data_IF_813232503654
#
_entry.id   IF_813232503654
#
_cell.length_a   1.000
_cell.length_b   1.000
_cell.length_c   1.000
_cell.angle_alpha   90.00
_cell.angle_beta   90.00
_cell.angle_gamma   90.00
#
_symmetry.space_group_name_H-M   'P 1'
#
loop_
_entity.id
_entity.type
_entity.pdbx_description
1 polymer ?
#
# COMPACT_ATOMS: atom_id res chain seq x y z
N UNK A 1 -4.43 13.70 -4.52
CA UNK A 1 -3.78 14.42 -3.07
C UNK A 1 -4.84 13.23 -2.14
N UNK A 2 -3.94 12.70 -1.14
CA UNK A 2 -4.68 12.18 0.22
C UNK A 2 -5.75 13.08 0.69
N UNK A 3 -7.00 12.24 0.65
CA UNK A 3 -8.11 12.91 2.00
C UNK A 3 -7.68 12.77 3.50
N UNK A 4 -7.22 13.93 4.21
CA UNK A 4 -7.47 13.81 5.45
C UNK A 4 -7.42 12.28 5.99
N UNK A 5 -8.39 11.93 5.28
CA UNK A 5 -9.22 10.68 6.72
C UNK A 5 -8.30 9.10 6.02
N UNK A 6 -7.12 9.44 4.89
CA UNK A 6 -6.11 8.79 4.27
C UNK A 6 -4.85 8.65 4.98
N UNK A 7 -4.78 9.86 6.38
CA UNK A 7 -3.74 9.62 7.39
C UNK A 7 -3.57 8.58 8.19
N UNK A 8 -5.17 8.44 8.68
CA UNK A 8 -4.98 7.47 9.86
C UNK A 8 -5.80 6.14 9.35
N UNK A 9 -5.37 5.10 9.88
CA UNK A 9 -6.27 3.62 9.74
C UNK A 9 -6.36 3.43 10.65
N UNK A 10 -7.91 2.63 11.26
CA UNK A 10 -7.87 1.76 12.76
C UNK A 10 -7.55 -0.11 11.52
N UNK A 11 -7.01 -0.15 12.01
CA UNK A 11 -6.42 -1.82 11.65
C UNK A 11 -6.79 -2.77 12.36
N UNK A 12 -7.12 -3.08 13.62
CA UNK A 12 -7.50 -3.88 14.27
C UNK A 12 -7.95 -3.15 16.02
N UNK A 13 -8.72 -3.74 16.72
CA UNK A 13 -9.69 -3.87 18.00
C UNK A 13 -9.73 -5.25 18.79
N UNK A 14 -8.99 -4.75 19.62
CA UNK A 14 -8.92 -5.75 20.51
C UNK A 14 -10.59 -5.62 22.01
N UNK A 15 -11.33 -5.75 21.71
CA UNK A 15 -12.54 -5.63 22.46
C UNK A 15 -13.20 -6.88 23.34
N UNK A 16 -12.87 -6.76 24.85
CA UNK A 16 -13.77 -7.55 25.89
C UNK A 16 -15.11 -6.92 26.55
N UNK A 17 -15.71 -7.48 26.57
CA UNK A 17 -16.81 -7.13 27.01
C UNK A 17 -16.97 -6.57 28.61
N UNK A 18 -16.94 -5.14 29.16
CA UNK A 18 -16.48 -4.97 30.39
C UNK A 18 -15.50 -4.48 30.22
N UNK A 19 -14.56 -4.28 29.50
CA UNK A 19 -12.80 -3.63 29.48
C UNK A 19 -13.06 -2.21 28.66
N UNK A 20 -12.15 -1.56 28.89
CA UNK A 20 -11.41 -0.95 27.99
C UNK A 20 -10.95 -1.66 26.44
N UNK A 21 -11.62 -0.36 25.49
CA UNK A 21 -11.54 -0.99 24.35
C UNK A 21 -9.90 -0.77 23.77
N UNK A 22 -8.74 -1.78 22.83
CA UNK A 22 -7.89 -1.26 22.54
C UNK A 22 -8.15 -1.21 21.10
N UNK A 23 -7.62 -0.10 20.34
CA UNK A 23 -7.62 0.09 19.15
C UNK A 23 -5.88 0.35 18.19
N UNK A 24 -5.71 -0.34 17.30
CA UNK A 24 -4.53 0.01 16.76
C UNK A 24 -4.45 0.52 15.65
N UNK A 25 -3.97 1.98 15.80
CA UNK A 25 -4.18 2.79 14.61
C UNK A 25 -2.91 3.19 13.98
N UNK A 26 -2.61 2.93 12.46
CA UNK A 26 -1.57 3.10 11.78
C UNK A 26 -1.31 4.70 11.19
N UNK A 27 -1.05 5.45 11.72
CA UNK A 27 -0.08 6.93 11.22
C UNK A 27 0.58 6.74 10.18
N UNK A 28 0.14 6.89 8.55
CA UNK A 28 0.49 7.16 7.38
C UNK A 28 1.60 7.93 7.76
N UNK A 29 1.54 8.96 8.02
CA UNK A 29 2.66 10.41 8.09
C UNK A 29 4.01 9.75 8.83
N UNK A 30 3.64 9.21 9.91
CA UNK A 30 4.75 9.28 11.36
C UNK A 30 5.30 7.00 10.63
N UNK A 31 4.18 6.67 9.93
CA UNK A 31 4.78 5.13 9.39
C UNK A 31 4.79 4.37 10.83
N UNK A 32 4.14 4.58 11.34
CA UNK A 32 4.35 3.76 12.81
C UNK A 32 2.82 3.52 13.37
N UNK A 33 2.51 2.26 13.72
CA UNK A 33 1.15 2.23 14.29
C UNK A 33 1.39 2.84 16.46
N UNK A 34 0.02 2.96 16.53
CA UNK A 34 0.13 3.81 18.19
C UNK A 34 -1.57 2.81 17.94
N UNK A 35 -1.13 2.65 19.59
CA UNK A 35 -2.23 1.43 20.47
C UNK A 35 -3.19 2.97 21.26
N UNK A 36 -4.67 3.09 20.67
CA UNK A 36 -5.01 3.74 21.58
C UNK A 36 -6.24 3.27 22.18
N UNK A 37 -6.39 3.08 23.50
CA UNK A 37 -7.33 2.89 24.80
C UNK A 37 -8.58 3.60 25.10
N UNK A 38 -9.91 3.16 24.75
CA UNK A 38 -10.94 3.94 24.87
C UNK A 38 -11.61 3.47 26.10
N UNK A 39 -12.79 4.02 27.21
CA UNK A 39 -13.33 3.50 27.97
C UNK A 39 -14.40 2.84 27.34
N UNK A 40 -15.22 1.48 27.95
CA UNK A 40 -15.94 0.82 27.93
C UNK A 40 -16.95 1.30 27.10
N UNK A 41 -17.31 2.35 27.22
CA UNK A 41 -19.10 3.21 26.79
C UNK A 41 -18.55 3.57 25.34
N UNK A 42 -17.48 3.27 24.89
CA UNK A 42 -16.93 3.30 23.39
C UNK A 42 -16.73 2.35 22.47
N UNK A 43 -17.15 0.81 23.17
CA UNK A 43 -17.32 -0.08 22.45
C UNK A 43 -18.24 0.05 21.48
N UNK A 44 -17.73 -0.58 19.94
CA UNK A 44 -18.66 -1.02 19.06
C UNK A 44 -18.92 0.47 18.29
N UNK A 45 -18.64 1.51 18.17
CA UNK A 45 -18.71 2.69 17.46
C UNK A 45 -16.97 2.74 17.25
N UNK A 46 -16.55 2.38 15.30
CA UNK A 46 -15.52 2.35 14.98
C UNK A 46 -14.85 3.47 14.68
N UNK A 47 -15.54 4.89 14.53
CA UNK A 47 -15.12 6.31 14.19
C UNK A 47 -14.69 6.93 15.49
N UNK A 48 -14.80 6.46 16.75
CA UNK A 48 -14.52 7.14 17.57
C UNK A 48 -12.68 7.13 17.71
N UNK A 49 -12.23 6.17 17.29
CA UNK A 49 -10.86 6.01 17.21
C UNK A 49 -10.40 6.92 16.00
N UNK A 50 -10.97 7.20 14.47
CA UNK A 50 -10.37 8.25 14.01
C UNK A 50 -10.79 9.60 14.09
N UNK A 51 -11.62 10.18 15.46
CA UNK A 51 -12.27 11.12 15.74
C UNK A 51 -10.80 11.85 16.40
N UNK A 52 -10.43 10.98 17.66
CA UNK A 52 -8.93 11.19 18.38
C UNK A 52 -8.08 11.65 17.69
N UNK A 53 -7.81 10.82 17.09
CA UNK A 53 -6.54 10.87 16.46
C UNK A 53 -6.67 12.31 15.31
N UNK A 54 -7.33 12.70 14.59
CA UNK A 54 -7.89 13.88 13.95
C UNK A 54 -7.51 14.88 15.43
N UNK A 55 -8.34 15.14 15.87
CA UNK A 55 -7.98 16.27 17.19
C UNK A 55 -6.49 16.32 17.69
N UNK A 56 -5.79 15.07 17.85
CA UNK A 56 -5.03 14.98 18.88
C UNK A 56 -3.58 14.83 18.03
N UNK A 57 -3.22 14.34 17.60
CA UNK A 57 -2.01 13.72 16.46
C UNK A 57 -1.21 14.84 16.60
N UNK A 58 -1.71 15.75 16.22
CA UNK A 58 -0.28 16.58 15.95
C UNK A 58 0.55 17.13 16.98
N UNK A 59 -0.36 16.79 18.07
CA UNK A 59 -0.08 17.28 19.53
C UNK A 59 1.11 16.52 20.04
N UNK A 60 1.05 15.14 19.37
CA UNK A 60 1.19 13.70 20.34
C UNK A 60 2.90 13.96 19.97
N UNK A 61 3.98 13.67 21.38
CA UNK A 61 5.16 13.15 21.25
C UNK A 61 5.71 12.03 20.09
N UNK A 62 6.94 12.38 18.89
CA UNK A 62 7.12 11.61 18.16
C UNK A 62 7.41 10.05 19.12
N UNK A 63 7.70 9.90 20.26
CA UNK A 63 8.34 8.76 20.47
C UNK A 63 6.56 8.29 21.04
N UNK A 64 5.38 8.38 21.25
CA UNK A 64 4.14 8.08 21.68
C UNK A 64 4.30 6.21 21.21
N UNK A 65 3.80 5.69 22.00
CA UNK A 65 3.65 3.94 21.74
C UNK A 65 1.92 3.96 21.54
N UNK A 66 1.63 4.80 22.67
CA UNK A 66 0.09 4.91 23.02
C UNK A 66 -0.34 5.53 23.67
N UNK A 67 -1.56 5.58 23.65
CA UNK A 67 -2.55 6.74 24.36
C UNK A 67 -3.77 6.09 25.08
N UNK A 68 -4.38 6.53 26.43
CA UNK A 68 -4.98 6.85 27.32
C UNK A 68 -6.02 7.49 27.19
N UNK A 69 -7.21 7.62 27.24
CA UNK A 69 -8.69 8.04 27.24
C UNK A 69 -9.57 7.65 28.14
N UNK A 70 -9.34 8.65 29.25
CA UNK A 70 -9.97 8.84 30.16
C UNK A 70 -12.12 8.95 29.72
N UNK A 71 -12.46 8.30 30.46
CA UNK A 71 -14.57 8.61 31.07
C UNK A 71 -14.18 10.36 30.64
N UNK A 72 -13.29 11.57 30.80
CA UNK A 72 -14.14 12.74 30.74
C UNK A 72 -12.76 13.21 29.77
N UNK A 73 -12.47 12.17 28.80
CA UNK A 73 -11.81 12.64 27.27
C UNK A 73 -10.49 13.06 27.63
N UNK A 74 -9.97 13.00 28.90
CA UNK A 74 -8.36 13.38 29.23
C UNK A 74 -7.52 12.18 28.61
N UNK A 75 -6.19 12.50 27.99
CA UNK A 75 -5.12 11.79 27.37
C UNK A 75 -3.92 11.67 28.57
N UNK A 76 -3.97 10.16 28.43
CA UNK A 76 -2.39 10.15 28.94
C UNK A 76 -1.70 9.58 27.74
N UNK A 77 -0.06 9.71 27.47
CA UNK A 77 0.69 9.17 26.68
C UNK A 77 1.40 8.08 26.95
N UNK A 78 2.03 7.31 26.61
CA UNK A 78 2.90 6.50 26.94
C UNK A 78 4.00 6.51 26.13
N UNK A 79 5.05 6.25 26.43
CA UNK A 79 6.42 6.08 25.32
C UNK A 79 7.50 5.08 25.80
N UNK A 80 7.16 3.87 26.30
CA UNK A 80 7.34 3.05 26.90
C UNK A 80 7.77 1.80 25.80
N UNK A 81 9.00 1.32 25.13
CA UNK A 81 8.79 0.79 24.15
C UNK A 81 8.22 -0.59 24.36
N UNK A 82 7.70 -1.01 25.70
CA UNK A 82 6.93 -2.38 25.63
C UNK A 82 4.99 -2.27 25.18
N UNK A 83 4.82 -0.99 25.10
CA UNK A 83 3.38 -0.71 24.78
C UNK A 83 3.40 -0.68 23.38
N UNK A 84 4.92 -0.60 21.84
CA UNK A 84 4.73 -0.46 20.76
C UNK A 84 4.40 -1.88 20.30
N UNK A 85 2.86 -1.14 19.74
CA UNK A 85 2.06 -2.45 19.06
C UNK A 85 2.59 -2.81 17.80
N UNK A 86 3.96 -2.33 17.39
CA UNK A 86 4.56 -2.50 16.02
C UNK A 86 4.66 -4.31 15.94
N UNK A 87 4.01 -4.34 15.25
CA UNK A 87 3.94 -6.01 14.56
C UNK A 87 5.03 -6.22 13.41
N UNK A 88 6.06 -7.03 13.75
CA UNK A 88 6.96 -6.95 12.82
C UNK A 88 6.37 -7.73 11.31
N UNK A 89 6.68 -7.13 10.27
CA UNK A 89 6.08 -8.01 9.16
C UNK A 89 7.19 -8.64 8.60
N UNK A 90 6.89 -10.31 8.11
CA UNK A 90 7.70 -10.98 7.47
C UNK A 90 7.89 -10.71 6.55
N UNK A 91 9.15 -9.76 6.15
CA UNK A 91 9.66 -9.89 4.76
C UNK A 91 10.70 -10.73 4.09
N UNK A 92 9.94 -11.36 2.92
CA UNK A 92 11.20 -12.42 1.99
C UNK A 92 12.46 -11.79 1.91
N UNK A 93 13.53 -12.48 1.07
CA UNK A 93 14.53 -11.92 0.31
C UNK A 93 13.95 -12.29 -0.64
N UNK A 94 15.04 -11.25 -1.58
CA UNK A 94 15.06 -11.35 -3.15
C UNK A 94 14.84 -13.11 -3.55
N UNK A 95 15.94 -14.13 -2.59
CA UNK A 95 15.80 -15.19 -3.27
C UNK A 95 15.36 -15.84 -3.32
N UNK A 96 14.21 -15.63 -2.28
CA UNK A 96 12.51 -16.48 -1.71
C UNK A 96 11.47 -16.03 -3.55
N UNK A 97 12.01 -15.49 -3.85
CA UNK A 97 10.84 -15.05 -5.11
C UNK A 97 11.41 -15.91 -5.88
N UNK A 98 12.19 -16.34 -6.36
CA UNK A 98 12.69 -17.73 -7.16
C UNK A 98 12.62 -17.18 -8.64
N UNK A 99 13.12 -16.28 -8.96
CA UNK A 99 12.75 -15.62 -10.66
C UNK A 99 13.87 -16.16 -11.49
N UNK A 100 13.38 -16.83 -12.67
CA UNK A 100 14.38 -17.47 -13.41
C UNK A 100 14.85 -15.99 -13.95
N UNK A 101 16.07 -16.50 -14.95
CA UNK A 101 16.39 -15.73 -15.20
C UNK A 101 16.14 -15.92 -17.02
N UNK A 102 15.53 -15.09 -17.27
CA UNK A 102 16.33 -13.83 -17.62
C UNK A 102 15.51 -12.60 -16.60
N UNK A 103 14.66 -12.63 -15.85
CA UNK A 103 14.00 -11.70 -15.29
C UNK A 103 14.81 -11.33 -14.22
N UNK A 104 16.40 -9.61 -14.93
CA UNK A 104 16.90 -9.42 -13.51
C UNK A 104 16.37 -8.08 -13.11
N UNK A 105 15.44 -8.17 -12.49
CA UNK A 105 15.07 -6.76 -11.98
C UNK A 105 16.19 -6.35 -11.05
N UNK A 106 16.46 -5.39 -10.95
CA UNK A 106 16.98 -4.32 -10.35
C UNK A 106 16.66 -4.34 -8.75
N UNK A 107 17.57 -4.03 -8.17
CA UNK A 107 17.18 -3.59 -6.32
C UNK A 107 17.79 -2.20 -6.34
N UNK A 108 16.98 -1.85 -5.12
CA UNK A 108 17.37 -0.50 -4.79
C UNK A 108 17.06 -0.35 -2.92
N UNK A 109 17.97 0.70 -2.26
CA UNK A 109 17.70 0.49 -1.24
C UNK A 109 16.47 1.46 -0.45
N UNK A 110 15.72 1.66 0.36
CA UNK A 110 14.56 2.75 0.78
C UNK A 110 15.10 3.53 0.89
N UNK A 111 16.60 3.44 1.72
CA UNK A 111 17.20 5.29 1.92
C UNK A 111 17.37 5.58 0.82
N UNK A 112 17.43 5.13 -0.84
CA UNK A 112 17.62 6.16 -1.95
C UNK A 112 16.78 6.90 -2.12
N UNK A 113 15.42 6.46 -1.83
CA UNK A 113 13.77 6.99 -2.36
C UNK A 113 13.42 8.11 -1.65
N UNK A 114 13.29 9.04 -2.47
CA UNK A 114 12.83 10.67 -1.62
C UNK A 114 11.84 10.90 -2.05
N UNK A 115 11.14 10.85 -1.18
CA UNK A 115 9.17 11.18 -1.12
C UNK A 115 9.39 12.30 -1.47
N UNK A 116 8.39 12.49 -2.47
CA UNK A 116 7.70 13.51 -3.42
C UNK A 116 6.51 14.00 -2.92
N UNK A 117 5.34 13.06 -2.80
CA UNK A 117 3.86 13.03 -2.31
C UNK A 117 3.24 11.57 -2.06
N UNK A 118 2.90 11.64 -1.08
CA UNK A 118 1.66 10.51 -0.73
C UNK A 118 0.71 10.32 -1.76
N UNK A 119 0.05 9.08 -2.72
CA UNK A 119 -0.91 8.77 -3.63
C UNK A 119 -1.78 8.08 -2.79
N UNK A 120 -1.34 7.60 -1.65
CA UNK A 120 -2.62 6.55 -1.40
C UNK A 120 -1.59 5.70 0.53
N UNK A 121 -2.63 4.70 0.86
CA UNK A 121 -2.03 4.14 2.06
C UNK A 121 -0.89 2.79 1.59
N UNK A 122 0.30 2.78 2.05
CA UNK A 122 1.27 2.00 1.06
C UNK A 122 1.76 2.58 -0.05
N UNK A 123 1.51 3.70 -0.36
CA UNK A 123 1.54 4.14 -2.11
C UNK A 123 2.03 5.44 -2.06
N UNK A 124 3.68 5.82 -1.99
CA UNK A 124 4.15 6.90 -2.33
C UNK A 124 4.65 7.24 -4.12
N UNK A 125 4.53 8.73 -4.35
CA UNK A 125 5.60 9.14 -4.85
C UNK A 125 6.79 9.49 -4.57
N UNK A 126 7.66 8.75 -5.55
CA UNK A 126 9.38 9.00 -5.14
C UNK A 126 9.81 9.32 -6.22
N UNK A 127 11.49 9.60 -6.10
CA UNK A 127 12.05 9.56 -7.31
C UNK A 127 13.48 8.98 -6.54
N UNK A 128 14.57 8.48 -7.19
CA UNK A 128 15.50 7.74 -6.97
C UNK A 128 16.49 9.07 -6.93
N UNK A 129 16.85 9.31 -5.72
CA UNK A 129 18.15 9.94 -5.07
C UNK A 129 17.57 11.55 -4.83
N UNK A 130 18.10 12.24 -4.90
CA UNK A 130 17.60 13.60 -4.69
C UNK A 130 17.82 14.93 -6.31
N UNK A 131 17.75 14.08 -6.89
CA UNK A 131 18.00 15.10 -8.59
C UNK A 131 16.75 13.72 -9.31
N UNK A 132 15.75 15.17 -9.55
CA UNK A 132 14.29 14.78 -9.94
C UNK A 132 14.51 13.64 -11.55
N UNK A 133 15.53 12.98 -11.33
CA UNK A 133 16.00 12.12 -12.79
C UNK A 133 15.17 10.98 -13.41
N UNK A 134 13.72 10.76 -12.39
CA UNK A 134 12.63 9.56 -12.52
C UNK A 134 11.65 10.01 -11.12
N UNK A 135 10.29 9.89 -12.07
CA UNK A 135 9.66 9.62 -11.02
C UNK A 135 8.67 8.17 -11.01
N UNK A 136 9.22 7.65 -9.86
CA UNK A 136 8.17 6.34 -9.51
C UNK A 136 7.44 6.28 -9.00
N UNK A 137 6.54 5.93 -8.67
CA UNK A 137 5.63 4.92 -7.50
C UNK A 137 6.26 3.94 -6.48
N UNK A 138 6.18 3.97 -5.78
CA UNK A 138 6.62 3.32 -4.61
C UNK A 138 5.65 2.42 -3.67
N UNK A 139 5.32 1.69 -3.68
CA UNK A 139 4.22 0.64 -2.79
C UNK A 139 4.68 -0.58 -2.29
N UNK A 140 4.16 -0.16 -0.65
CA UNK A 140 5.43 -0.94 0.30
C UNK A 140 4.19 -1.71 1.22
N UNK A 141 4.65 -2.04 2.13
CA UNK A 141 3.33 -2.90 3.05
C UNK A 141 4.06 -2.81 4.85
N UNK A 142 3.33 -2.00 5.47
CA UNK A 142 3.97 -1.41 7.19
C UNK A 142 3.22 -2.45 7.84
N UNK A 143 2.17 -3.30 7.99
CA UNK A 143 1.44 -3.85 8.46
C UNK A 143 1.14 -5.55 8.05
N UNK A 144 1.29 -6.44 9.02
CA UNK A 144 0.92 -7.87 8.55
C UNK A 144 -0.21 -8.11 8.18
N UNK A 145 -1.60 -7.22 8.54
CA UNK A 145 -2.72 -7.68 8.17
C UNK A 145 -2.59 -7.36 6.33
N UNK A 146 -3.01 -8.12 5.45
CA UNK A 146 -3.32 -7.83 4.20
C UNK A 146 -1.35 -8.45 3.68
N UNK A 147 -0.43 -8.63 4.42
CA UNK A 147 1.03 -8.78 3.65
C UNK A 147 0.96 -9.94 2.60
N UNK A 148 0.12 -10.87 2.94
CA UNK A 148 0.23 -11.62 1.78
C UNK A 148 -0.22 -11.86 0.50
N UNK A 149 -1.00 -10.56 0.59
CA UNK A 149 -1.56 -10.51 -0.58
C UNK A 149 -0.77 -9.34 -1.49
N UNK A 150 0.10 -8.33 -0.87
CA UNK A 150 0.74 -7.55 -0.72
C UNK A 150 2.20 -8.92 -1.68
N UNK A 151 2.42 -9.56 -0.46
CA UNK A 151 3.60 -10.46 -1.35
C UNK A 151 3.07 -11.14 -2.82
N UNK A 152 2.03 -12.39 -2.86
CA UNK A 152 1.13 -12.30 -3.87
C UNK A 152 1.39 -11.68 -4.74
N UNK A 153 0.97 -10.24 -4.95
CA UNK A 153 0.71 -9.36 -5.92
C UNK A 153 2.20 -9.15 -6.33
N UNK A 154 3.04 -8.65 -5.29
CA UNK A 154 4.71 -8.49 -6.16
C UNK A 154 5.19 -9.80 -6.92
N UNK A 155 4.85 -11.07 -6.42
CA UNK A 155 5.20 -12.61 -7.18
C UNK A 155 4.53 -12.59 -8.91
N UNK A 156 3.18 -12.14 -8.22
CA UNK A 156 2.30 -12.30 -9.90
C UNK A 156 3.15 -11.13 -10.75
N UNK A 157 2.84 -10.03 -10.20
CA UNK A 157 3.13 -8.64 -10.98
C UNK A 157 4.67 -8.53 -11.87
N UNK A 158 5.51 -9.04 -10.67
CA UNK A 158 7.08 -9.09 -11.62
C UNK A 158 6.90 -10.45 -12.41
N UNK A 159 6.07 -10.93 -12.66
CA UNK A 159 6.54 -12.34 -13.63
C UNK A 159 5.70 -11.90 -15.09
N UNK A 160 4.76 -10.59 -14.58
CA UNK A 160 3.86 -9.72 -15.87
C UNK A 160 4.12 -8.82 -16.45
N UNK A 161 5.46 -8.20 -16.16
CA UNK A 161 6.57 -7.08 -16.57
C UNK A 161 6.75 -6.86 -17.70
N UNK A 162 6.70 -7.63 -18.62
CA UNK A 162 6.69 -7.92 -20.64
C UNK A 162 5.48 -7.60 -21.63
N UNK A 163 4.43 -7.81 -20.27
CA UNK A 163 3.25 -6.95 -21.45
C UNK A 163 2.98 -6.26 -21.46
N UNK A 164 2.50 -5.43 -22.73
CA UNK A 164 2.28 -4.06 -23.42
C UNK A 164 1.42 -3.12 -22.22
N UNK A 165 0.32 -3.64 -22.02
CA UNK A 165 -0.50 -3.11 -21.46
C UNK A 165 -0.62 -3.12 -20.04
N UNK A 166 -0.01 -3.85 -19.54
CA UNK A 166 0.37 -4.07 -18.19
C UNK A 166 1.72 -3.26 -17.06
N UNK A 167 1.28 -2.34 -16.18
CA UNK A 167 2.82 -1.20 -15.59
C UNK A 167 3.94 -2.23 -15.87
N UNK A 168 5.11 -2.47 -15.97
CA UNK A 168 5.89 -3.06 -14.84
C UNK A 168 6.53 -2.82 -13.94
N UNK A 169 7.22 -3.70 -13.40
CA UNK A 169 7.69 -3.01 -11.57
C UNK A 169 9.11 -2.46 -12.67
N UNK A 170 9.18 -1.52 -11.75
CA UNK A 170 10.86 -0.90 -12.19
C UNK A 170 12.15 -1.56 -11.46
N UNK A 171 12.00 -1.97 -10.06
CA UNK A 171 12.79 -2.29 -9.17
C UNK A 171 12.15 -2.84 -7.75
N UNK A 172 12.73 -3.82 -6.96
CA UNK A 172 12.45 -4.28 -5.64
C UNK A 172 13.19 -3.45 -4.89
N UNK A 173 12.38 -2.91 -3.99
CA UNK A 173 12.86 -1.68 -2.80
C UNK A 173 13.31 -2.69 -1.41
N UNK A 174 14.49 -2.90 -1.11
CA UNK A 174 14.98 -3.42 0.09
C UNK A 174 15.20 -2.36 1.17
N UNK A 175 15.54 -2.84 2.63
CA UNK A 175 15.32 -2.15 3.86
C UNK A 175 17.14 -2.51 3.59
N UNK A 176 17.86 -1.57 4.70
CA UNK A 176 19.29 -1.37 4.63
C UNK A 176 20.17 -2.13 6.00
N UNK A 177 19.07 -2.87 6.69
CA UNK A 177 19.20 -3.52 7.90
C UNK A 177 19.48 -4.71 7.98
N UNK A 178 18.56 -5.91 6.65
CA UNK A 178 18.53 -7.38 6.52
C UNK A 178 18.62 -7.91 5.44
N UNK A 179 18.79 -6.58 4.21
CA UNK A 179 18.52 -6.08 2.71
C UNK A 179 16.99 -7.23 2.71
N UNK A 180 16.14 -7.31 2.92
CA UNK A 180 14.53 -7.86 2.83
C UNK A 180 13.97 -6.72 2.40
N UNK A 181 13.09 -7.05 1.65
CA UNK A 181 11.81 -6.58 0.74
C UNK A 181 11.10 -6.15 1.42
N UNK A 182 11.23 -4.55 0.80
CA UNK A 182 9.98 -3.67 1.93
C UNK A 182 8.76 -3.51 0.83
N UNK A 183 9.05 -3.57 -0.52
CA UNK A 183 8.17 -3.16 -1.42
C UNK A 183 9.03 -3.22 -3.03
N UNK A 184 8.07 -2.78 -3.48
CA UNK A 184 8.76 -2.77 -5.11
C UNK A 184 8.16 -0.79 -5.37
N UNK A 185 9.23 -0.53 -6.93
CA UNK A 185 8.57 0.31 -7.73
C UNK A 185 8.10 0.30 -8.99
N UNK A 186 6.78 1.31 -9.62
CA UNK A 186 6.91 1.04 -10.97
C UNK A 186 7.01 2.64 -11.64
N UNK A 187 6.96 2.80 -12.74
CA UNK A 187 6.89 4.04 -13.13
C UNK A 187 5.59 4.66 -13.26
N UNK A 188 5.81 6.10 -12.85
CA UNK A 188 4.90 6.89 -12.95
C UNK A 188 4.07 7.55 -13.83
N UNK A 189 2.80 7.33 -14.21
CA UNK A 189 2.42 7.50 -15.48
C UNK A 189 1.84 8.67 -15.36
N UNK A 190 2.01 9.98 -16.14
CA UNK A 190 1.26 11.11 -15.81
C UNK A 190 -0.15 11.16 -16.20
N UNK A 191 -0.62 10.83 -16.78
CA UNK A 191 -2.06 10.52 -17.84
C UNK A 191 -2.99 9.92 -16.97
N UNK A 192 -2.43 9.23 -15.51
CA UNK A 192 -3.24 9.14 -14.54
C UNK A 192 -4.76 8.49 -14.81
N UNK A 193 -5.41 7.65 -14.06
CA UNK A 193 -6.46 6.66 -14.04
C UNK A 193 -7.48 7.30 -14.67
N UNK A 194 -8.65 6.43 -15.39
CA UNK A 194 -9.80 6.76 -15.73
C UNK A 194 -10.36 7.48 -14.69
N UNK A 195 -10.68 7.24 -13.54
CA UNK A 195 -10.97 7.81 -12.02
C UNK A 195 -10.39 9.26 -12.05
N UNK A 196 -9.33 9.61 -12.30
CA UNK A 196 -8.97 10.54 -11.90
C UNK A 196 -9.50 12.12 -13.03
N UNK A 197 -9.78 11.15 -14.35
CA UNK A 197 -10.40 11.94 -15.01
C UNK A 197 -12.11 11.51 -15.92
N UNK A 198 -12.76 12.07 -14.94
CA UNK A 198 -13.94 11.86 -15.24
C UNK A 198 -14.96 12.49 -16.72
N UNK A 199 -14.12 13.31 -17.17
CA UNK A 199 -14.52 13.50 -18.25
C UNK A 199 -13.96 12.96 -19.64
N UNK A 200 -12.67 11.92 -19.21
CA UNK A 200 -12.41 11.28 -20.29
C UNK A 200 -13.27 10.30 -21.14
N UNK A 201 -13.45 10.37 -22.23
CA UNK A 201 -14.53 9.56 -22.82
C UNK A 201 -13.27 7.68 -22.77
N UNK A 202 -14.05 6.50 -22.54
CA UNK A 202 -13.29 5.43 -23.06
C UNK A 202 -13.54 5.00 -24.25
N UNK A 203 -12.06 5.13 -24.57
CA UNK A 203 -12.03 4.38 -26.20
C UNK A 203 -12.28 2.85 -26.54
N UNK A 204 -12.95 2.59 -27.61
CA UNK A 204 -12.60 1.66 -28.41
C UNK A 204 -11.38 0.66 -28.36
N UNK A 205 -10.34 1.44 -28.61
CA UNK A 205 -8.99 1.11 -28.32
C UNK A 205 -8.47 0.63 -26.71
N UNK A 206 -8.87 1.11 -25.87
CA UNK A 206 -8.35 0.64 -24.52
C UNK A 206 -9.76 -0.09 -24.12
N UNK A 207 -10.98 -0.39 -24.91
CA UNK A 207 -11.44 -1.71 -24.41
C UNK A 207 -10.52 -3.00 -25.32
N UNK A 208 -10.05 -2.94 -26.17
CA UNK A 208 -9.93 -3.79 -27.12
C UNK A 208 -8.21 -4.58 -26.33
N UNK A 209 -7.44 -3.48 -25.76
CA UNK A 209 -6.29 -3.49 -24.81
C UNK A 209 -6.85 -4.28 -23.68
N UNK A 210 -7.48 -3.83 -23.41
CA UNK A 210 -7.95 -3.92 -21.87
C UNK A 210 -8.73 -6.07 -21.80
N UNK A 211 -9.69 -6.28 -22.79
CA UNK A 211 -9.83 -7.75 -23.47
C UNK A 211 -8.67 -8.11 -23.58
N UNK A 212 -7.47 -7.47 -24.46
CA UNK A 212 -6.51 -8.63 -24.96
C UNK A 212 -5.67 -8.84 -23.55
N UNK A 213 -5.07 -7.85 -22.54
CA UNK A 213 -4.59 -8.25 -21.27
C UNK A 213 -5.55 -9.13 -20.49
N UNK A 214 -6.54 -9.42 -20.68
CA UNK A 214 -7.67 -10.03 -19.32
C UNK A 214 -7.15 -11.62 -20.16
N UNK A 215 -7.74 -11.45 -21.61
CA UNK A 215 -7.38 -12.98 -22.15
C UNK A 215 -6.01 -13.75 -22.09
N UNK A 216 -4.88 -12.91 -22.07
CA UNK A 216 -3.42 -12.65 -21.75
C UNK A 216 -3.13 -13.40 -20.24
N UNK A 217 -3.97 -12.87 -18.93
CA UNK A 217 -4.01 -13.51 -18.27
C UNK A 217 -4.65 -14.81 -17.68
N UNK A 218 -6.33 -14.70 -18.45
CA UNK A 218 -7.10 -15.92 -17.84
C UNK A 218 -6.33 -16.93 -18.76
N UNK A 219 -6.00 -17.16 -20.06
CA UNK A 219 -6.17 -17.65 -21.36
C UNK A 219 -4.24 -18.62 -21.14
N UNK A 220 -3.28 -18.11 -21.05
CA UNK A 220 -1.96 -18.24 -21.15
C UNK A 220 -1.37 -17.99 -19.55
N UNK A 221 -1.62 -17.09 -18.76
CA UNK A 221 -1.55 -17.20 -17.30
C UNK A 221 -1.91 -18.23 -16.23
N UNK A 222 -3.23 -18.52 -16.74
CA UNK A 222 -4.43 -18.73 -15.71
C UNK A 222 -4.38 -18.02 -14.82
N UNK A 223 -4.84 -16.99 -14.61
CA UNK A 223 -4.69 -15.42 -13.43
C UNK A 223 -5.85 -15.13 -13.57
N UNK A 224 -6.64 -14.59 -12.64
CA UNK A 224 -8.17 -13.76 -12.42
C UNK A 224 -7.48 -12.78 -11.77
N UNK A 225 -7.42 -11.43 -12.88
CA UNK A 225 -7.16 -10.19 -11.92
C UNK A 225 -7.80 -9.75 -10.94
N UNK A 226 -9.42 -10.22 -10.39
CA UNK A 226 -10.28 -9.72 -9.74
C UNK A 226 -10.15 -8.34 -9.06
N UNK A 227 -10.12 -7.41 -10.21
CA UNK A 227 -9.77 -6.04 -9.26
C UNK A 227 -9.63 -5.22 -10.40
N UNK A 228 -10.52 -5.57 -11.89
CA UNK A 228 -10.46 -4.40 -13.07
C UNK A 228 -11.86 -3.09 -12.19
N UNK A 229 -11.37 -1.69 -12.64
CA UNK A 229 -12.18 -0.60 -12.14
C UNK A 229 -11.51 0.00 -12.77
N UNK A 230 -11.99 1.45 -12.67
CA UNK A 230 -11.71 2.57 -13.58
C UNK A 230 -10.03 3.26 -12.98
N UNK A 231 -10.12 3.14 -11.34
CA UNK A 231 -8.74 3.80 -10.66
C UNK A 231 -7.64 2.48 -11.14
N UNK A 232 -7.70 1.70 -11.56
CA UNK A 232 -6.58 0.42 -11.99
C UNK A 232 -6.32 0.73 -13.27
N UNK A 233 -7.19 1.39 -13.94
CA UNK A 233 -6.65 1.75 -15.41
C UNK A 233 -5.67 3.22 -15.63
N UNK A 234 -4.99 3.22 -16.15
CA UNK A 234 -4.10 4.45 -16.10
C UNK A 234 -3.86 4.21 -17.66
N UNK A 235 -3.75 5.62 -18.46
CA UNK A 235 -3.65 5.92 -19.91
C UNK A 235 -2.06 6.39 -19.76
N UNK A 236 -1.45 5.97 -20.86
CA UNK A 236 -0.15 6.37 -20.99
C UNK A 236 -0.66 8.08 -22.27
N UNK A 237 -0.05 8.44 -21.44
CA UNK A 237 -0.49 10.24 -22.41
C UNK A 237 0.37 9.98 -23.79
N UNK A 238 1.59 9.50 -23.90
CA UNK A 238 2.36 9.27 -24.93
C UNK A 238 2.03 8.61 -26.14
N UNK A 239 1.54 7.34 -25.62
CA UNK A 239 1.39 6.31 -26.61
C UNK A 239 -0.50 6.25 -26.42
N UNK A 240 -1.13 7.02 -25.85
CA UNK A 240 -2.63 7.14 -25.60
C UNK A 240 -3.09 5.08 -25.41
N UNK A 241 -2.14 4.21 -24.54
CA UNK A 241 -2.72 3.12 -24.27
C UNK A 241 -3.31 2.63 -22.87
N UNK A 242 -4.17 2.04 -22.71
CA UNK A 242 -4.64 1.36 -21.55
C UNK A 242 -3.08 0.57 -21.19
N UNK A 243 -3.08 0.91 -19.83
CA UNK A 243 -2.15 0.30 -18.69
C UNK A 243 -2.91 -0.65 -17.30
N UNK A 244 -2.42 -1.57 -17.42
CA UNK A 244 -3.32 -2.42 -16.22
C UNK A 244 -2.26 -2.08 -14.61
N UNK A 245 -2.72 -1.87 -13.80
CA UNK A 245 -2.29 -2.07 -12.28
C UNK A 245 -2.85 -2.47 -11.08
N UNK A 246 -2.33 -3.01 -10.20
CA UNK A 246 -2.60 -3.78 -8.75
C UNK A 246 -3.38 -4.79 -8.98
N UNK A 247 -2.24 -5.56 -8.55
CA UNK A 247 -2.65 -7.13 -8.55
C UNK A 247 -3.03 -8.03 -7.27
N UNK A 248 -3.42 -6.99 -6.52
CA UNK A 248 -3.86 -7.42 -4.67
C UNK A 248 -4.96 -7.83 -4.57
N UNK A 249 -5.60 -8.72 -5.77
CA UNK A 249 -7.01 -9.32 -5.76
C UNK A 249 -6.13 -10.69 -6.91
N UNK A 250 -5.25 -10.44 -7.56
CA UNK A 250 -4.92 -11.84 -8.39
C UNK A 250 -5.11 -12.82 -7.93
N UNK A 251 -5.49 -14.34 -8.39
CA UNK A 251 -5.73 -15.22 -7.90
C UNK A 251 -6.02 -16.22 -9.27
N UNK A 252 -4.84 -17.56 -9.08
CA UNK A 252 -5.30 -18.56 -9.79
C UNK A 252 -6.72 -18.80 -10.62
N UNK A 253 -7.13 -19.42 -11.75
CA UNK A 253 -8.11 -19.47 -12.21
C UNK A 253 -8.33 -21.10 -11.73
N UNK A 254 -8.57 -21.69 -11.10
CA UNK A 254 -8.46 -23.09 -10.99
C UNK A 254 -7.20 -23.92 -10.98
N UNK A 255 -6.50 -24.38 -10.08
CA UNK A 255 -5.65 -25.04 -9.85
C UNK A 255 -5.67 -25.34 -7.94
N UNK A 256 -5.04 -26.48 -7.77
CA UNK A 256 -5.26 -27.19 -6.58
C UNK A 256 -4.92 -26.40 -5.36
#
# INVERSE_FOLDING_TARGET
MLKEIDKYCVYESMTIPGKPTTWHVMDWDRRRVISLVTPTDCQGDPDIPGKYFERHIDSLPLDTYKIYVSETGDLRVSTDPKDNAWISIIRPKVEDLQLQKPLSIETVKRTELCEISRLGRGLDLVSYGTREERRVVFKYVLILQGSDRFWTELNVWIRLSHHLNIVPIDKIVLDEIHGQIVGFTTPYIPGGSLEDNPSRGFKLKWLKQLIQAVDDLNLKHGIVHDNIMARHLLIDPEMDDLLLINFNFARRIAGP
#
